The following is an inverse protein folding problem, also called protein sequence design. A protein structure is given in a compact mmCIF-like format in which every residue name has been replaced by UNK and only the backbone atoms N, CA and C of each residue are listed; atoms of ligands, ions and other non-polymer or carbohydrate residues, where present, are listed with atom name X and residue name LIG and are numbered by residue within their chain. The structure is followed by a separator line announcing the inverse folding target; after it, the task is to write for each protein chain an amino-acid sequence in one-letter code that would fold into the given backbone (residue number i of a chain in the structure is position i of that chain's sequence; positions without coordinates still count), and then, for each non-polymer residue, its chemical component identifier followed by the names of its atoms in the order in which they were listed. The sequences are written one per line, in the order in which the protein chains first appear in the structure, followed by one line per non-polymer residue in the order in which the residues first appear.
data_IF_505734470820
#
_entry.id   IF_505734470820
#
_cell.length_a   1.000
_cell.length_b   1.000
_cell.length_c   1.000
_cell.angle_alpha   90.00
_cell.angle_beta   90.00
_cell.angle_gamma   90.00
#
_symmetry.space_group_name_H-M   'P 1'
#
loop_
_entity.id
_entity.type
_entity.pdbx_description
1 polymer ?
#
# COMPACT_ATOMS: atom_id res chain seq x y z
N UNK A 1 13.74 -50.75 -21.56
CA UNK A 1 14.72 -51.01 -20.45
C UNK A 1 15.90 -50.80 -21.31
N UNK A 2 16.85 -49.06 -20.76
CA UNK A 2 17.75 -48.30 -20.86
C UNK A 2 18.57 -48.58 -20.71
N UNK A 3 19.84 -49.79 -21.29
CA UNK A 3 21.03 -49.64 -21.15
C UNK A 3 21.76 -48.98 -20.12
N UNK A 4 22.21 -48.95 -19.23
CA UNK A 4 23.33 -47.84 -18.51
C UNK A 4 24.49 -48.42 -18.95
N UNK A 5 24.88 -47.23 -19.41
CA UNK A 5 26.31 -47.00 -20.49
C UNK A 5 27.01 -46.98 -19.47
N UNK A 6 28.13 -47.70 -19.35
CA UNK A 6 29.25 -48.42 -18.38
C UNK A 6 29.69 -47.87 -17.45
N UNK A 7 29.28 -47.76 -16.32
CA UNK A 7 30.64 -47.14 -15.34
C UNK A 7 32.29 -47.25 -15.43
N UNK A 8 32.82 -46.22 -16.22
CA UNK A 8 34.31 -46.26 -16.51
C UNK A 8 34.84 -46.01 -14.84
N UNK A 9 35.69 -46.96 -14.75
CA UNK A 9 37.02 -46.57 -13.76
C UNK A 9 38.28 -45.86 -14.53
N UNK A 10 38.80 -44.96 -13.67
CA UNK A 10 39.85 -44.04 -14.66
C UNK A 10 41.22 -43.83 -13.05
N UNK A 11 42.05 -43.65 -13.49
CA UNK A 11 43.09 -42.27 -12.92
C UNK A 11 42.68 -40.82 -13.75
N UNK A 12 41.24 -39.78 -12.28
CA UNK A 12 41.26 -39.27 -13.36
C UNK A 12 42.05 -38.13 -12.87
N UNK A 13 42.38 -37.09 -14.21
CA UNK A 13 43.63 -35.70 -13.98
C UNK A 13 42.93 -34.78 -15.20
N UNK A 14 43.27 -33.63 -14.89
CA UNK A 14 42.63 -32.65 -15.20
C UNK A 14 42.66 -32.33 -16.87
N UNK A 15 43.62 -32.55 -17.36
CA UNK A 15 43.65 -32.95 -18.88
C UNK A 15 43.09 -33.75 -19.31
N UNK A 16 42.79 -35.46 -19.01
CA UNK A 16 41.29 -36.06 -19.48
C UNK A 16 40.47 -35.64 -19.28
N UNK A 17 40.07 -35.30 -17.93
CA UNK A 17 38.94 -34.36 -18.13
C UNK A 17 38.59 -32.85 -19.06
N UNK A 18 39.48 -32.13 -19.40
CA UNK A 18 39.15 -31.37 -20.71
C UNK A 18 38.60 -31.48 -21.73
N UNK A 19 39.59 -33.16 -22.00
CA UNK A 19 38.87 -34.07 -23.45
C UNK A 19 37.54 -34.44 -23.04
N UNK A 20 36.43 -34.48 -22.06
CA UNK A 20 35.64 -34.88 -22.24
C UNK A 20 34.20 -34.34 -22.84
N UNK A 21 33.94 -35.48 -23.63
CA UNK A 21 32.99 -34.83 -24.42
C UNK A 21 31.42 -35.32 -23.51
N UNK A 22 30.44 -34.49 -23.36
CA UNK A 22 28.93 -35.04 -23.05
C UNK A 22 28.24 -36.17 -24.42
N UNK A 23 27.60 -37.34 -23.05
CA UNK A 23 26.83 -38.10 -24.35
C UNK A 23 25.57 -37.78 -24.69
N UNK A 24 25.38 -38.81 -25.80
CA UNK A 24 24.51 -38.01 -26.84
C UNK A 24 22.99 -38.31 -26.22
N UNK A 25 22.53 -39.33 -25.55
CA UNK A 25 21.29 -40.16 -24.28
C UNK A 25 22.85 -40.22 -23.11
N UNK A 26 21.79 -40.45 -22.03
CA UNK A 26 22.08 -40.76 -20.40
C UNK A 26 22.76 -39.97 -19.99
N UNK A 27 23.61 -40.46 -19.19
CA UNK A 27 24.69 -39.90 -17.91
C UNK A 27 26.06 -40.82 -18.23
N UNK A 28 26.76 -40.32 -17.93
CA UNK A 28 28.48 -41.19 -18.20
C UNK A 28 28.81 -40.62 -16.85
N UNK A 29 28.75 -41.91 -16.00
CA UNK A 29 29.37 -41.92 -14.75
C UNK A 29 30.95 -42.49 -14.49
N UNK A 30 31.82 -41.72 -14.16
CA UNK A 30 33.31 -42.02 -14.19
C UNK A 30 33.97 -41.65 -12.62
N UNK A 31 34.68 -43.29 -12.70
CA UNK A 31 34.88 -43.39 -10.91
C UNK A 31 36.74 -43.06 -10.94
N UNK A 32 37.31 -42.40 -9.83
CA UNK A 32 38.48 -42.14 -9.55
C UNK A 32 38.52 -43.46 -8.69
N UNK A 33 39.94 -44.09 -9.56
CA UNK A 33 40.54 -44.89 -8.81
C UNK A 33 41.38 -44.45 -7.83
N UNK A 34 41.87 -43.58 -7.33
CA UNK A 34 42.75 -42.76 -6.33
C UNK A 34 41.72 -43.10 -5.16
N UNK A 35 40.73 -42.50 -5.48
CA UNK A 35 39.82 -42.36 -3.65
C UNK A 35 38.53 -43.12 -4.18
N UNK A 36 38.82 -44.05 -3.55
CA UNK A 36 37.23 -45.14 -3.80
C UNK A 36 36.06 -44.09 -3.66
N UNK A 37 35.12 -44.78 -4.22
CA UNK A 37 34.07 -43.79 -4.10
C UNK A 37 34.05 -42.44 -4.60
N UNK A 38 34.80 -42.24 -4.85
CA UNK A 38 34.35 -40.71 -6.10
C UNK A 38 34.47 -41.00 -7.17
N UNK A 39 33.56 -40.04 -7.84
CA UNK A 39 33.34 -40.09 -9.25
C UNK A 39 32.81 -38.84 -10.05
N UNK A 40 32.97 -38.48 -10.90
CA UNK A 40 32.36 -37.88 -11.78
C UNK A 40 31.18 -37.76 -12.03
N UNK A 41 30.26 -36.83 -12.88
CA UNK A 41 29.02 -37.64 -13.49
C UNK A 41 28.70 -36.49 -14.75
N UNK A 42 29.01 -36.25 -15.95
CA UNK A 42 28.53 -35.83 -17.36
C UNK A 42 27.11 -36.06 -17.29
N UNK A 43 26.33 -34.85 -17.85
CA UNK A 43 25.19 -35.00 -18.77
C UNK A 43 25.06 -34.87 -20.06
N UNK A 44 24.21 -34.93 -20.70
CA UNK A 44 24.34 -34.40 -22.12
C UNK A 44 23.80 -33.34 -22.28
N UNK A 45 23.67 -31.95 -21.30
CA UNK A 45 23.82 -30.99 -21.32
C UNK A 45 25.19 -30.49 -21.15
N UNK A 46 26.20 -31.14 -20.79
CA UNK A 46 27.89 -31.28 -20.14
C UNK A 46 27.70 -30.47 -18.71
N UNK A 47 26.66 -30.79 -18.22
CA UNK A 47 26.84 -30.16 -17.00
C UNK A 47 27.89 -31.40 -15.72
N UNK A 48 28.59 -31.08 -15.05
CA UNK A 48 30.01 -31.96 -15.28
C UNK A 48 29.93 -32.20 -13.20
N UNK A 49 29.44 -33.24 -12.71
CA UNK A 49 29.28 -32.76 -11.26
C UNK A 49 29.91 -34.20 -10.52
N UNK A 50 30.78 -33.46 -9.51
CA UNK A 50 31.95 -34.65 -8.31
C UNK A 50 30.67 -34.82 -7.34
N UNK A 51 30.79 -36.25 -6.61
CA UNK A 51 29.79 -36.88 -6.47
C UNK A 51 30.97 -38.19 -5.38
N UNK A 52 30.65 -38.24 -4.03
CA UNK A 52 30.71 -39.35 -3.40
C UNK A 52 29.77 -40.76 -3.26
N UNK A 53 29.64 -41.68 -3.61
CA UNK A 53 29.13 -42.30 -3.70
C UNK A 53 29.47 -43.75 -2.26
N UNK A 54 28.88 -43.80 -1.26
CA UNK A 54 28.85 -45.04 -0.26
C UNK A 54 27.85 -45.47 0.33
N UNK A 55 27.77 -46.20 0.81
CA UNK A 55 26.89 -46.99 2.09
C UNK A 55 26.53 -46.30 3.09
N UNK A 56 25.75 -46.11 4.24
CA UNK A 56 25.73 -45.04 5.15
C UNK A 56 25.72 -46.44 6.31
N UNK A 57 26.21 -46.47 7.24
CA UNK A 57 25.95 -47.44 8.10
C UNK A 57 24.78 -48.61 8.36
N UNK A 58 23.58 -48.02 7.72
CA UNK A 58 22.23 -48.95 7.90
C UNK A 58 22.29 -49.43 5.98
N UNK A 59 23.03 -49.56 5.76
CA UNK A 59 23.35 -50.04 4.69
C UNK A 59 23.01 -49.40 3.30
N UNK A 60 22.25 -48.17 3.48
CA UNK A 60 21.26 -47.49 2.04
C UNK A 60 22.43 -46.71 1.67
N UNK A 61 22.27 -46.99 0.05
CA UNK A 61 23.05 -46.16 -0.75
C UNK A 61 22.91 -44.76 -0.61
N UNK A 62 23.97 -43.93 -0.65
CA UNK A 62 23.84 -42.01 -0.66
C UNK A 62 24.96 -41.71 -1.77
N UNK A 63 24.50 -40.58 -1.86
CA UNK A 63 25.74 -39.53 -3.25
C UNK A 63 25.60 -38.36 -3.19
N UNK A 64 26.29 -37.79 -2.04
CA UNK A 64 26.39 -36.57 -2.04
C UNK A 64 26.53 -35.99 -2.80
N UNK A 65 26.61 -34.54 -3.63
CA UNK A 65 27.35 -33.89 -4.47
C UNK A 65 28.78 -32.84 -3.44
N UNK A 66 29.59 -32.75 -4.45
CA UNK A 66 30.60 -32.04 -3.79
C UNK A 66 30.98 -30.52 -4.34
N UNK A 67 30.51 -30.71 -5.69
CA UNK A 67 30.78 -29.38 -6.36
C UNK A 67 30.55 -30.11 -7.81
N UNK A 68 30.65 -28.58 -8.62
CA UNK A 68 31.04 -28.63 -10.46
C UNK A 68 32.21 -28.93 -11.29
N UNK A 69 32.72 -29.41 -11.60
CA UNK A 69 33.65 -28.81 -12.84
C UNK A 69 33.42 -28.17 -13.81
N UNK A 70 34.31 -27.24 -14.64
CA UNK A 70 35.66 -27.09 -13.92
C UNK A 70 35.87 -26.29 -12.63
N UNK A 71 35.00 -25.40 -11.53
CA UNK A 71 34.80 -25.16 -10.62
C UNK A 71 35.27 -25.80 -9.69
N UNK A 72 35.48 -26.52 -9.36
CA UNK A 72 36.05 -27.70 -8.71
C UNK A 72 37.32 -28.97 -9.70
N UNK A 73 38.31 -28.65 -9.50
CA UNK A 73 39.37 -29.52 -9.54
C UNK A 73 39.41 -31.08 -9.12
N UNK A 74 40.05 -31.59 -9.93
CA UNK A 74 40.48 -33.50 -9.54
C UNK A 74 40.67 -33.02 -8.14
N UNK A 75 42.05 -32.47 -7.71
CA UNK A 75 42.81 -32.43 -6.42
C UNK A 75 42.40 -32.04 -5.41
N UNK A 76 41.15 -30.75 -5.65
CA UNK A 76 40.71 -30.35 -4.61
C UNK A 76 39.49 -31.55 -4.19
N UNK A 77 38.18 -32.07 -5.65
CA UNK A 77 37.51 -33.42 -5.27
C UNK A 77 38.37 -34.39 -4.58
N UNK A 78 39.58 -34.63 -4.39
CA UNK A 78 40.15 -35.95 -3.85
C UNK A 78 40.66 -35.43 -2.65
N UNK A 79 40.84 -34.05 -2.29
CA UNK A 79 40.84 -33.70 -0.81
C UNK A 79 39.85 -33.80 -0.02
N UNK A 80 38.61 -33.47 -0.39
CA UNK A 80 37.53 -33.40 0.08
C UNK A 80 36.31 -34.67 0.24
N UNK A 81 36.92 -35.46 -0.72
CA UNK A 81 36.27 -36.88 -0.39
C UNK A 81 36.49 -37.73 0.95
N UNK A 82 37.52 -37.84 1.02
CA UNK A 82 37.65 -38.69 2.62
C UNK A 82 36.76 -37.76 3.39
N UNK A 83 36.29 -36.68 3.63
CA UNK A 83 35.92 -35.80 4.99
C UNK A 83 34.06 -36.72 4.60
N UNK A 84 33.56 -36.31 3.66
CA UNK A 84 32.50 -36.90 2.97
C UNK A 84 32.15 -38.33 3.03
N UNK A 85 33.31 -38.87 2.84
CA UNK A 85 32.95 -40.53 3.04
C UNK A 85 33.16 -40.90 4.75
N UNK A 86 34.01 -40.52 5.68
CA UNK A 86 34.15 -40.42 7.07
C UNK A 86 32.65 -40.19 7.47
N UNK A 87 32.01 -38.95 6.80
CA UNK A 87 30.35 -38.32 7.66
C UNK A 87 29.31 -39.77 7.56
N UNK A 88 29.49 -40.19 6.48
CA UNK A 88 28.65 -41.13 5.52
C UNK A 88 28.64 -42.29 6.72
N UNK A 89 30.31 -42.80 6.65
CA UNK A 89 30.36 -44.22 7.73
C UNK A 89 29.91 -44.09 9.03
N UNK A 90 30.32 -42.69 9.44
CA UNK A 90 29.26 -42.45 10.91
C UNK A 90 28.15 -42.59 10.75
N UNK A 91 27.07 -42.62 10.32
CA UNK A 91 25.64 -42.83 10.10
C UNK A 91 24.86 -41.44 9.94
N UNK A 92 25.85 -40.33 9.81
CA UNK A 92 25.17 -39.16 9.17
C UNK A 92 25.07 -39.60 7.40
N UNK A 93 23.56 -39.27 6.95
CA UNK A 93 23.34 -39.69 5.57
C UNK A 93 22.93 -37.63 5.19
N UNK A 94 24.10 -36.60 5.09
CA UNK A 94 24.25 -35.52 4.33
C UNK A 94 22.91 -35.63 3.34
N UNK A 95 22.71 -36.46 2.35
CA UNK A 95 21.24 -35.92 1.51
C UNK A 95 20.14 -36.30 1.96
N UNK A 96 20.03 -37.01 2.88
CA UNK A 96 18.86 -37.04 4.04
C UNK A 96 18.41 -36.34 4.83
N UNK A 97 19.36 -35.76 5.25
CA UNK A 97 19.17 -34.58 6.32
C UNK A 97 19.04 -33.15 5.81
N UNK A 98 19.26 -33.15 3.78
CA UNK A 98 19.05 -31.96 3.58
C UNK A 98 17.62 -32.41 2.73
N UNK A 99 17.29 -33.75 2.65
CA UNK A 99 15.99 -33.65 2.03
C UNK A 99 14.93 -33.37 3.42
N UNK A 100 15.28 -34.04 4.56
CA UNK A 100 14.19 -33.95 5.29
C UNK A 100 14.26 -32.26 5.63
N UNK A 101 15.20 -31.67 5.99
CA UNK A 101 15.24 -29.92 5.83
C UNK A 101 14.14 -29.43 5.10
N UNK A 102 14.51 -30.08 3.61
CA UNK A 102 13.37 -29.17 2.71
C UNK A 102 11.93 -29.75 2.58
N UNK A 103 11.82 -30.70 3.11
CA UNK A 103 10.79 -31.08 3.80
C UNK A 103 10.06 -30.53 4.47
N UNK A 104 10.43 -30.79 5.71
CA UNK A 104 10.19 -29.88 6.85
C UNK A 104 9.48 -28.40 6.50
N UNK A 105 10.76 -27.70 5.39
CA UNK A 105 10.37 -26.36 4.80
C UNK A 105 8.92 -26.46 4.08
N UNK A 106 8.60 -27.17 3.55
CA UNK A 106 7.86 -27.56 2.48
C UNK A 106 6.79 -27.96 2.58
N UNK A 107 6.39 -28.51 3.89
CA UNK A 107 5.38 -28.81 5.02
C UNK A 107 5.04 -27.38 6.05
N UNK A 108 5.57 -26.66 6.14
CA UNK A 108 5.34 -24.99 7.06
C UNK A 108 4.48 -24.31 5.97
N UNK A 109 3.95 -23.74 6.30
CA UNK A 109 2.66 -23.01 5.76
C UNK A 109 3.48 -21.47 5.57
N UNK A 110 3.55 -20.48 4.18
CA UNK A 110 4.42 -19.65 3.67
C UNK A 110 3.77 -18.23 4.38
N UNK A 111 4.50 -17.26 4.25
CA UNK A 111 3.79 -16.10 4.62
C UNK A 111 2.76 -15.49 3.38
N UNK A 112 2.33 -15.98 2.43
CA UNK A 112 1.75 -15.66 1.30
C UNK A 112 0.59 -16.78 1.34
N UNK A 113 0.79 -18.29 1.92
CA UNK A 113 -1.16 -18.64 2.41
C UNK A 113 -1.33 -18.05 3.21
N UNK A 114 -0.63 -17.71 4.75
CA UNK A 114 -1.31 -17.67 5.62
C UNK A 114 -1.67 -15.53 5.55
N UNK A 115 -1.22 -15.37 4.78
CA UNK A 115 -1.79 -13.88 4.21
C UNK A 115 -2.84 -13.90 3.80
N UNK A 116 -2.86 -14.52 2.55
CA UNK A 116 -4.33 -15.25 1.86
C UNK A 116 -5.75 -15.58 2.96
N UNK A 117 -5.42 -16.52 4.11
CA UNK A 117 -6.08 -17.07 5.36
C UNK A 117 -6.57 -15.87 5.71
N UNK A 118 -5.63 -14.65 5.98
CA UNK A 118 -6.11 -13.59 7.54
C UNK A 118 -6.85 -12.56 6.24
N UNK A 119 -6.85 -12.06 4.99
CA UNK A 119 -7.21 -11.24 4.29
C UNK A 119 -8.38 -11.78 3.96
N UNK A 120 -8.86 -12.93 3.80
CA UNK A 120 -10.64 -13.85 3.93
C UNK A 120 -11.05 -13.66 4.74
N UNK A 121 -10.03 -14.39 6.08
CA UNK A 121 -11.15 -13.75 7.74
C UNK A 121 -11.31 -12.37 8.09
N UNK A 122 -10.70 -11.24 7.46
CA UNK A 122 -10.43 -10.25 8.42
C UNK A 122 -11.32 -9.43 7.20
N UNK A 123 -11.78 -9.57 5.97
CA UNK A 123 -12.66 -9.48 4.98
C UNK A 123 -14.09 -9.78 5.28
N UNK A 124 -14.44 -10.86 6.05
CA UNK A 124 -15.53 -11.89 6.30
C UNK A 124 -15.93 -11.26 7.94
N UNK A 125 -15.09 -11.24 8.61
CA UNK A 125 -15.33 -10.90 10.23
C UNK A 125 -16.64 -9.96 10.40
N UNK A 126 -17.93 -10.71 10.77
CA UNK A 126 -18.82 -9.57 11.05
C UNK A 126 -18.96 -8.77 11.97
N UNK A 127 -17.83 -9.10 13.12
CA UNK A 127 -18.06 -8.45 14.21
C UNK A 127 -17.10 -7.41 14.35
N UNK A 128 -16.22 -7.28 13.22
CA UNK A 128 -15.39 -6.46 13.05
C UNK A 128 -15.03 -6.25 11.73
N UNK A 129 -16.18 -5.67 10.57
CA UNK A 129 -16.43 -5.53 9.14
C UNK A 129 -15.37 -4.04 8.83
N UNK A 130 -14.13 -4.44 7.90
CA UNK A 130 -13.49 -2.98 7.71
C UNK A 130 -14.42 -2.62 6.40
N UNK A 131 -14.02 -1.65 5.91
CA UNK A 131 -14.67 -0.52 5.19
C UNK A 131 -13.52 -1.46 3.70
N UNK A 132 -14.31 -1.20 2.74
CA UNK A 132 -14.10 -2.12 1.59
C UNK A 132 -12.92 -1.38 1.04
N UNK A 133 -12.78 -0.23 1.02
CA UNK A 133 -11.54 0.74 0.79
C UNK A 133 -10.09 0.58 1.53
N UNK A 134 -10.50 0.39 2.83
CA UNK A 134 -9.16 -0.26 3.73
C UNK A 134 -9.16 -1.80 3.71
N UNK A 135 -9.73 -2.39 3.22
CA UNK A 135 -9.43 -4.30 3.38
C UNK A 135 -8.94 -3.97 1.63
N UNK A 136 -9.27 -3.03 0.31
CA UNK A 136 -8.26 -3.09 -0.38
C UNK A 136 -6.57 -2.73 -0.19
N UNK A 137 -6.88 -1.62 0.59
CA UNK A 137 -5.25 -1.02 0.84
C UNK A 137 -4.12 -2.29 1.73
N UNK A 138 -5.15 -2.65 2.51
CA UNK A 138 -4.41 -3.99 3.41
C UNK A 138 -3.96 -5.13 2.20
N UNK A 139 -4.46 -5.49 1.07
CA UNK A 139 -4.80 -6.14 0.20
C UNK A 139 -3.53 -5.90 -0.40
N UNK A 140 -3.38 -4.69 -1.05
CA UNK A 140 -2.86 -4.01 -2.11
C UNK A 140 -1.27 -4.35 -1.22
N UNK A 141 -1.29 -3.06 0.36
CA UNK A 141 0.29 -3.32 0.78
C UNK A 141 0.62 -4.61 1.01
N UNK A 142 -0.17 -6.09 1.39
CA UNK A 142 0.81 -7.06 1.31
C UNK A 142 1.35 -8.06 0.12
N UNK A 143 0.29 -7.50 -0.48
CA UNK A 143 0.86 -7.46 -2.02
C UNK A 143 2.19 -7.21 -3.10
N UNK A 144 2.30 -5.98 -2.74
CA UNK A 144 2.65 -5.21 -2.65
C UNK A 144 4.56 -4.99 -2.27
N UNK A 145 4.27 -5.00 -0.54
CA UNK A 145 5.16 -4.39 0.15
C UNK A 145 5.93 -5.97 0.63
N UNK A 146 5.08 -7.05 0.86
CA UNK A 146 5.40 -7.95 1.36
C UNK A 146 5.69 -9.27 0.77
N UNK A 147 4.73 -9.81 -0.16
CA UNK A 147 4.88 -10.97 -0.34
C UNK A 147 5.71 -10.95 -1.71
N UNK A 148 6.28 -10.09 -2.39
CA UNK A 148 7.61 -10.20 -3.46
C UNK A 148 8.62 -10.78 -2.84
N UNK A 149 8.87 -10.18 -1.37
CA UNK A 149 10.05 -10.05 -0.48
C UNK A 149 10.43 -11.11 0.41
N UNK A 150 9.23 -11.68 0.88
CA UNK A 150 9.15 -12.44 1.84
C UNK A 150 7.79 -13.62 1.66
N UNK A 151 7.28 -13.60 0.80
CA UNK A 151 6.37 -14.29 0.60
C UNK A 151 6.32 -15.75 0.40
N UNK A 152 7.09 -16.62 0.13
CA UNK A 152 7.55 -17.91 0.02
C UNK A 152 8.31 -18.33 0.69
N UNK A 153 8.44 -17.70 2.04
CA UNK A 153 9.03 -18.11 3.16
C UNK A 153 7.99 -18.99 4.59
N UNK A 154 8.21 -19.64 5.40
CA UNK A 154 7.84 -20.09 6.14
C UNK A 154 7.65 -19.11 7.14
N UNK A 155 6.55 -18.93 7.71
CA UNK A 155 5.79 -17.60 8.47
C UNK A 155 6.79 -18.13 10.15
N UNK A 156 6.48 -18.83 10.22
CA UNK A 156 7.26 -19.26 11.30
C UNK A 156 9.22 -18.98 11.24
N UNK A 157 9.42 -19.28 10.68
CA UNK A 157 11.03 -18.74 10.11
C UNK A 157 11.51 -17.52 10.17
N UNK A 158 10.35 -16.41 9.97
CA UNK A 158 10.41 -15.20 9.33
C UNK A 158 10.77 -14.44 10.92
N UNK A 159 11.64 -13.18 11.00
CA UNK A 159 11.95 -12.52 11.88
C UNK A 159 12.01 -11.14 11.96
N UNK A 160 12.12 -10.47 13.14
CA UNK A 160 12.04 -9.24 13.60
C UNK A 160 12.17 -8.50 12.50
N UNK A 161 13.68 -8.81 12.09
CA UNK A 161 14.80 -7.68 10.97
C UNK A 161 14.43 -7.99 9.59
N UNK A 162 13.76 -9.37 9.53
CA UNK A 162 12.69 -9.55 8.04
C UNK A 162 11.60 -8.35 8.15
N UNK A 163 10.59 -8.41 9.18
CA UNK A 163 9.75 -7.29 9.08
C UNK A 163 10.00 -6.28 9.29
N UNK A 164 11.04 -5.86 10.35
CA UNK A 164 11.54 -4.16 10.20
C UNK A 164 12.02 -3.48 9.14
N UNK A 165 13.50 -4.77 8.06
CA UNK A 165 13.94 -4.36 6.81
C UNK A 165 12.73 -3.63 5.44
N UNK A 166 11.61 -4.88 5.63
CA UNK A 166 10.54 -4.32 4.58
C UNK A 166 9.36 -2.79 5.34
N UNK A 167 9.55 -2.86 6.46
CA UNK A 167 9.20 -1.44 7.09
C UNK A 167 9.77 -0.39 6.35
N UNK A 168 11.52 -0.36 6.87
CA UNK A 168 12.49 0.41 6.54
C UNK A 168 12.69 0.60 5.14
N UNK A 169 12.52 -0.06 4.50
CA UNK A 169 12.52 0.05 2.93
C UNK A 169 11.44 0.75 2.20
N UNK A 170 10.24 0.51 2.75
CA UNK A 170 9.27 1.08 2.24
C UNK A 170 9.18 2.83 2.85
N UNK A 171 9.76 3.00 3.94
CA UNK A 171 10.07 4.19 4.58
C UNK A 171 11.18 5.18 3.66
N UNK A 172 11.87 4.65 2.89
CA UNK A 172 12.64 5.50 1.99
C UNK A 172 12.44 6.07 1.04
N UNK A 173 11.23 4.69 0.35
CA UNK A 173 10.52 4.80 -1.03
C UNK A 173 9.62 5.70 -0.95
N UNK A 174 8.67 5.80 0.59
CA UNK A 174 7.72 6.48 0.78
C UNK A 174 6.93 6.74 1.54
N UNK A 175 7.81 7.70 2.99
CA UNK A 175 7.74 7.46 4.38
C UNK A 175 6.25 7.49 5.26
N UNK A 176 4.78 8.29 3.98
CA UNK A 176 3.58 8.20 4.71
C UNK A 176 3.26 6.52 4.52
N UNK A 177 3.63 5.63 3.58
CA UNK A 177 2.92 4.79 3.14
C UNK A 177 3.48 3.67 4.24
N UNK A 178 5.07 3.63 4.92
CA UNK A 178 5.64 3.21 5.74
C UNK A 178 4.54 2.59 7.11
N UNK A 179 4.10 3.73 8.20
CA UNK A 179 3.30 3.65 8.68
C UNK A 179 1.46 3.05 8.47
N UNK A 180 1.16 2.61 6.96
CA UNK A 180 0.08 2.02 7.25
C UNK A 180 1.15 0.31 6.74
N UNK A 181 2.10 0.09 6.17
CA UNK A 181 2.92 -1.17 6.24
C UNK A 181 2.74 -2.45 7.48
N UNK A 182 3.59 -0.85 8.18
CA UNK A 182 3.89 -1.34 9.58
C UNK A 182 2.43 -2.01 10.34
N UNK A 183 1.28 -1.16 10.16
CA UNK A 183 0.32 -1.27 10.64
C UNK A 183 -0.72 -2.67 10.57
N UNK A 184 -0.41 -2.93 8.91
CA UNK A 184 -0.62 -3.95 7.87
C UNK A 184 -0.14 -5.59 8.33
N UNK A 185 1.15 -5.23 8.68
CA UNK A 185 2.02 -6.34 8.97
C UNK A 185 1.64 -6.67 10.88
N UNK A 186 1.26 -5.54 11.56
CA UNK A 186 1.18 -6.02 12.63
C UNK A 186 0.01 -6.67 13.00
N UNK A 187 -1.02 -6.03 11.86
CA UNK A 187 -2.85 -6.48 12.20
C UNK A 187 -2.57 -8.23 11.87
N UNK A 188 -1.55 -8.33 11.10
CA UNK A 188 -1.37 -9.63 10.21
C UNK A 188 -1.16 -10.98 10.94
N UNK A 189 0.75 -10.69 12.08
CA UNK A 189 1.22 -11.19 12.90
C UNK A 189 0.47 -10.78 14.27
N UNK A 190 -0.20 -10.16 14.69
CA UNK A 190 -1.26 -10.36 15.89
C UNK A 190 -2.01 -11.08 15.52
N UNK A 191 -2.88 -11.33 13.94
CA UNK A 191 -4.06 -12.40 13.56
C UNK A 191 -2.96 -13.70 14.18
N UNK A 192 -2.14 -14.18 13.44
CA UNK A 192 -1.23 -15.00 13.14
C UNK A 192 -0.92 -16.30 14.83
N UNK A 193 -0.44 -14.70 15.58
CA UNK A 193 -0.26 -15.40 17.03
C UNK A 193 -1.64 -15.51 17.59
N UNK A 194 -2.43 -14.93 17.19
CA UNK A 194 -3.95 -15.40 18.44
C UNK A 194 -4.62 -16.75 17.61
N UNK A 195 -4.15 -17.41 16.29
CA UNK A 195 -4.09 -18.51 15.80
C UNK A 195 -3.13 -19.45 15.87
N UNK A 196 -2.56 -19.08 17.02
CA UNK A 196 -1.13 -20.10 17.04
C UNK A 196 0.05 -20.43 15.71
N UNK A 197 -0.26 -19.81 14.98
CA UNK A 197 0.98 -20.12 13.46
C UNK A 197 1.63 -19.78 13.83
N UNK A 198 2.32 -18.61 14.40
CA UNK A 198 3.52 -18.03 15.53
C UNK A 198 3.47 -18.43 16.74
N UNK A 199 4.67 -18.71 17.70
CA UNK A 199 4.41 -18.18 19.09
C UNK A 199 4.51 -16.47 19.76
N UNK A 200 5.19 -16.23 18.92
CA UNK A 200 5.05 -14.57 19.56
C UNK A 200 5.40 -13.56 18.00
N UNK A 201 4.58 -12.58 17.84
CA UNK A 201 4.76 -11.55 16.70
C UNK A 201 5.93 -10.78 17.11
N UNK A 202 7.11 -11.11 15.83
CA UNK A 202 8.13 -10.27 15.57
C UNK A 202 8.17 -9.06 15.30
N UNK A 203 6.26 -8.53 15.07
CA UNK A 203 6.85 -7.06 15.28
C UNK A 203 5.75 -6.76 16.39
N UNK A 204 5.93 -5.69 17.34
CA UNK A 204 4.99 -5.56 18.04
C UNK A 204 3.55 -4.13 17.66
N UNK A 205 2.51 -4.95 18.62
CA UNK A 205 1.32 -3.93 17.99
C UNK A 205 1.74 -2.56 18.56
N UNK A 206 2.39 -1.85 19.70
CA UNK A 206 2.97 -0.97 20.24
C UNK A 206 4.37 -0.98 19.85
N UNK A 207 4.45 0.03 18.57
CA UNK A 207 5.83 -0.09 17.99
C UNK A 207 5.98 0.98 17.16
N UNK A 208 4.90 1.31 16.14
CA UNK A 208 4.88 2.12 15.09
C UNK A 208 5.69 3.48 15.36
N UNK A 209 5.38 4.17 16.55
CA UNK A 209 5.74 5.58 16.45
C UNK A 209 7.78 5.68 16.37
N UNK A 210 8.02 4.11 16.65
CA UNK A 210 9.58 3.68 17.05
C UNK A 210 10.12 3.17 15.62
N UNK A 211 9.34 2.42 15.19
CA UNK A 211 10.02 1.55 13.65
C UNK A 211 9.16 2.24 12.48
N UNK A 212 8.16 3.31 12.42
CA UNK A 212 7.54 4.11 11.05
C UNK A 212 6.81 5.59 11.47
N UNK A 213 7.25 6.14 12.56
CA UNK A 213 6.76 7.15 12.92
C UNK A 213 6.12 7.86 11.80
N UNK A 214 4.86 8.24 12.20
CA UNK A 214 3.59 8.91 11.10
C UNK A 214 4.80 9.92 10.41
N UNK A 215 4.49 10.34 10.08
CA UNK A 215 4.96 11.74 8.91
C UNK A 215 4.31 12.93 9.86
N UNK A 216 4.77 14.14 10.17
CA UNK A 216 4.50 15.42 10.65
C UNK A 216 3.06 15.70 10.31
N UNK A 217 2.43 15.85 11.32
CA UNK A 217 0.70 16.29 10.76
C UNK A 217 1.51 17.83 10.04
N UNK A 218 0.74 17.80 8.58
CA UNK A 218 0.25 18.78 8.03
C UNK A 218 0.17 20.23 8.39
N UNK A 219 -0.09 20.91 8.58
CA UNK A 219 -1.09 22.22 9.00
C UNK A 219 -1.36 23.43 7.83
N UNK A 220 -0.42 22.98 6.72
CA UNK A 220 -0.75 23.80 5.74
C UNK A 220 -2.51 24.59 5.40
N UNK A 221 -2.14 25.86 5.67
CA UNK A 221 -2.87 26.87 5.26
C UNK A 221 -3.29 27.60 4.50
N UNK A 222 -3.99 27.53 3.34
CA UNK A 222 -3.58 28.57 2.36
C UNK A 222 -4.21 29.97 2.59
N UNK A 223 -3.14 30.84 1.88
CA UNK A 223 -3.54 32.45 2.34
C UNK A 223 -4.80 32.59 1.13
N UNK A 224 -5.37 33.89 1.66
CA UNK A 224 -6.15 34.48 0.64
C UNK A 224 -5.79 35.22 -0.89
N UNK A 225 -4.89 35.14 -0.92
CA UNK A 225 -4.32 34.99 -2.28
C UNK A 225 -3.90 34.17 -3.24
N UNK A 226 -3.13 33.00 -1.97
CA UNK A 226 -3.69 31.58 -2.48
C UNK A 226 -5.03 30.68 -3.34
N UNK A 227 -5.45 31.37 -2.34
CA UNK A 227 -7.03 30.67 -2.41
C UNK A 227 -7.83 31.40 -3.77
N UNK A 228 -7.37 32.73 -3.60
CA UNK A 228 -7.89 33.38 -4.86
C UNK A 228 -7.36 32.82 -6.42
N UNK A 229 -5.94 32.88 -5.97
CA UNK A 229 -5.09 32.52 -7.12
C UNK A 229 -5.67 30.37 -8.02
N UNK A 230 -5.86 29.44 -6.88
CA UNK A 230 -6.87 29.12 -6.76
C UNK A 230 -8.06 28.79 -7.95
N UNK A 231 -8.71 29.90 -7.06
CA UNK A 231 -10.35 30.07 -7.95
C UNK A 231 -10.30 30.77 -8.80
N UNK A 232 -9.39 31.61 -9.30
CA UNK A 232 -9.41 32.28 -10.65
C UNK A 232 -8.98 31.04 -12.28
N UNK A 233 -7.64 30.28 -11.49
CA UNK A 233 -7.04 28.93 -12.24
C UNK A 233 -8.13 27.89 -12.82
N UNK A 234 -8.93 27.89 -11.45
CA UNK A 234 -10.55 26.87 -11.77
C UNK A 234 -11.29 27.58 -12.70
N UNK A 235 -11.73 28.36 -13.37
CA UNK A 235 -12.21 29.48 -14.09
C UNK A 235 -12.03 28.93 -15.38
N UNK A 236 -10.17 28.70 -15.76
CA UNK A 236 -10.37 27.85 -17.31
C UNK A 236 -10.49 26.62 -17.33
N UNK A 237 -11.25 25.56 -16.53
CA UNK A 237 -11.54 24.53 -16.47
C UNK A 237 -12.81 24.18 -16.87
N UNK A 238 -12.92 22.82 -17.70
CA UNK A 238 -14.01 22.68 -18.30
C UNK A 238 -15.45 22.99 -16.70
N UNK A 239 -16.75 22.57 -16.75
CA UNK A 239 -17.39 23.22 -16.33
C UNK A 239 -17.45 22.21 -14.94
N UNK A 240 -17.54 20.77 -14.93
CA UNK A 240 -17.35 19.86 -13.75
C UNK A 240 -16.26 20.04 -12.97
N UNK A 241 -14.98 19.62 -13.62
CA UNK A 241 -13.91 19.59 -12.58
C UNK A 241 -13.61 21.35 -11.98
N UNK A 242 -14.23 22.51 -12.99
CA UNK A 242 -14.80 24.13 -12.16
C UNK A 242 -15.32 23.79 -10.42
N UNK A 243 -16.82 22.99 -11.43
CA UNK A 243 -17.56 23.06 -9.86
C UNK A 243 -16.80 22.11 -8.67
N UNK A 244 -16.30 20.66 -8.93
CA UNK A 244 -15.48 19.88 -7.65
C UNK A 244 -14.55 20.95 -7.18
N UNK A 245 -13.99 22.15 -7.78
CA UNK A 245 -13.10 22.60 -6.94
C UNK A 245 -13.64 23.90 -5.76
N UNK A 246 -14.36 24.61 -6.69
CA UNK A 246 -15.00 25.54 -5.89
C UNK A 246 -16.23 25.20 -5.07
N UNK A 247 -16.82 23.87 -4.87
CA UNK A 247 -17.53 23.47 -4.15
C UNK A 247 -17.20 23.06 -3.21
N UNK A 248 -15.84 22.66 -2.90
CA UNK A 248 -15.00 22.28 -1.95
C UNK A 248 -14.25 23.68 -1.32
N UNK A 249 -13.80 24.31 -1.74
CA UNK A 249 -13.70 25.47 -1.44
C UNK A 249 -14.57 26.24 -0.26
N UNK A 250 -16.02 26.14 -1.04
CA UNK A 250 -17.14 26.91 -0.66
C UNK A 250 -17.69 26.41 0.60
N UNK A 251 -17.66 25.05 0.94
CA UNK A 251 -18.44 24.25 1.42
C UNK A 251 -17.94 23.18 2.42
N UNK A 252 -16.16 23.33 2.25
CA UNK A 252 -15.65 22.87 3.42
C UNK A 252 -15.37 20.95 2.97
N UNK A 253 -16.55 20.60 2.46
CA UNK A 253 -16.97 19.44 2.23
C UNK A 253 -15.80 18.53 1.86
N UNK A 254 -15.62 17.10 2.57
CA UNK A 254 -14.30 16.00 2.21
C UNK A 254 -14.29 15.54 0.64
N UNK A 255 -13.43 16.05 0.24
CA UNK A 255 -13.25 15.41 -1.12
C UNK A 255 -13.89 14.37 -2.12
N UNK A 256 -13.86 13.44 -1.56
CA UNK A 256 -14.40 12.23 -2.01
C UNK A 256 -16.10 12.29 -1.95
N UNK A 257 -16.44 12.92 -0.66
CA UNK A 257 -18.34 13.49 -0.81
C UNK A 257 -18.24 14.15 -1.82
N UNK A 258 -17.34 15.31 -1.97
CA UNK A 258 -17.62 16.30 -3.43
C UNK A 258 -17.71 15.42 -4.52
N UNK A 259 -16.88 14.73 -4.84
CA UNK A 259 -16.52 13.56 -6.01
C UNK A 259 -17.59 12.77 -6.48
N UNK A 260 -18.17 12.36 -5.27
CA UNK A 260 -19.37 11.30 -5.52
C UNK A 260 -20.62 11.88 -5.42
N UNK A 261 -20.97 13.24 -5.44
CA UNK A 261 -21.73 14.11 -4.95
C UNK A 261 -23.55 13.07 -6.29
N UNK A 262 -24.42 12.71 -5.43
CA UNK A 262 -25.23 12.57 -5.77
C UNK A 262 -26.64 13.12 -6.39
N UNK A 263 -26.79 13.01 -7.95
CA UNK A 263 -28.18 14.56 -8.27
C UNK A 263 -29.33 13.97 -6.94
N UNK A 264 -29.75 12.59 -6.70
CA UNK A 264 -30.60 12.72 -5.42
C UNK A 264 -30.60 13.12 -4.41
N UNK A 265 -29.28 13.87 -4.00
CA UNK A 265 -28.80 13.84 -2.56
C UNK A 265 -29.10 15.73 -2.91
N UNK A 266 -29.11 16.44 -3.78
CA UNK A 266 -29.50 17.92 -4.00
C UNK A 266 -30.84 17.99 -4.23
N UNK A 267 -31.16 19.16 -2.88
CA UNK A 267 -32.64 19.38 -3.44
C UNK A 267 -31.99 21.18 -3.66
N UNK A 268 -32.01 21.40 -4.98
CA UNK A 268 -31.71 23.28 -5.63
C UNK A 268 -33.08 23.98 -4.77
N UNK A 269 -34.16 23.76 -4.77
CA UNK A 269 -35.32 24.63 -4.37
C UNK A 269 -34.99 24.74 -2.65
N UNK A 270 -34.59 23.50 -2.21
CA UNK A 270 -34.16 23.77 -0.93
C UNK A 270 -32.67 24.27 -0.21
N UNK A 271 -32.16 24.32 -1.05
CA UNK A 271 -30.90 25.12 -1.33
C UNK A 271 -30.11 24.47 -0.67
N UNK A 272 -30.40 22.88 -0.42
CA UNK A 272 -29.18 21.78 0.85
C UNK A 272 -28.64 20.37 -0.03
N UNK A 273 -27.67 20.36 0.16
CA UNK A 273 -26.96 19.13 0.08
C UNK A 273 -27.24 18.33 0.71
N UNK A 274 -27.68 16.87 0.95
CA UNK A 274 -28.17 16.09 1.89
C UNK A 274 -27.58 14.89 1.61
N UNK A 275 -26.15 14.70 2.46
CA UNK A 275 -25.53 12.91 2.65
C UNK A 275 -25.80 12.15 3.32
N UNK A 276 -26.38 11.35 2.47
CA UNK A 276 -26.69 9.91 3.63
C UNK A 276 -25.27 9.44 4.55
N UNK A 277 -25.77 9.24 5.69
CA UNK A 277 -24.50 8.25 6.93
C UNK A 277 -23.89 7.26 6.23
N UNK A 278 -24.08 6.58 5.12
CA UNK A 278 -23.16 5.76 4.27
C UNK A 278 -22.55 5.69 3.66
N UNK A 279 -22.29 7.42 3.19
CA UNK A 279 -21.30 7.80 2.56
C UNK A 279 -20.37 8.97 3.20
N UNK A 280 -20.64 9.36 4.55
CA UNK A 280 -20.08 10.06 5.37
C UNK A 280 -18.86 9.55 6.17
N UNK A 281 -18.24 10.23 6.52
CA UNK A 281 -16.80 9.13 6.86
C UNK A 281 -17.04 8.87 8.59
N UNK A 282 -17.91 9.69 9.18
CA UNK A 282 -18.48 9.82 10.61
C UNK A 282 -19.59 8.62 10.68
N UNK A 283 -20.27 8.11 9.41
CA UNK A 283 -21.58 7.61 9.30
C UNK A 283 -22.75 7.95 9.75
N UNK A 284 -23.19 9.64 9.73
CA UNK A 284 -24.07 10.00 10.41
C UNK A 284 -24.33 11.04 9.22
N UNK A 285 -25.84 11.26 8.80
CA UNK A 285 -25.97 11.76 7.97
C UNK A 285 -26.03 13.20 7.94
N UNK A 286 -25.48 14.05 6.92
CA UNK A 286 -24.88 15.47 6.96
C UNK A 286 -25.36 16.42 6.15
N UNK A 287 -26.53 17.68 6.94
CA UNK A 287 -26.72 18.29 5.53
C UNK A 287 -25.72 19.40 4.85
N UNK A 288 -25.10 19.63 3.60
CA UNK A 288 -24.50 21.19 3.51
C UNK A 288 -25.46 21.60 3.19
N UNK A 289 -25.48 23.00 3.64
CA UNK A 289 -26.22 24.29 3.34
C UNK A 289 -25.51 24.83 2.07
N UNK A 290 -26.46 24.97 0.58
CA UNK A 290 -25.62 25.58 -0.46
C UNK A 290 -26.16 26.91 -0.35
N UNK A 291 -25.27 27.72 0.30
CA UNK A 291 -25.25 29.07 0.05
C UNK A 291 -24.93 29.83 -0.97
N UNK A 292 -25.24 30.57 -1.82
CA UNK A 292 -25.73 31.15 -3.14
C UNK A 292 -24.44 30.89 -4.12
N UNK A 293 -23.39 31.14 -3.66
CA UNK A 293 -21.81 30.77 -4.31
C UNK A 293 -21.86 29.46 -4.86
N UNK A 294 -21.75 28.51 -3.82
CA UNK A 294 -22.17 26.91 -4.12
C UNK A 294 -23.11 26.65 -4.55
N UNK A 295 -24.47 26.95 -4.56
CA UNK A 295 -26.10 27.13 -5.31
C UNK A 295 -25.65 27.11 -6.61
N UNK A 296 -24.62 28.14 -6.94
CA UNK A 296 -24.84 28.80 -8.33
C UNK A 296 -23.77 27.78 -9.39
N UNK A 297 -22.49 27.12 -8.16
CA UNK A 297 -21.67 25.88 -9.01
C UNK A 297 -22.27 25.12 -9.31
N UNK A 298 -23.31 24.40 -8.42
CA UNK A 298 -24.13 23.12 -8.86
C UNK A 298 -25.08 23.35 -9.62
N UNK A 299 -26.34 24.54 -10.16
CA UNK A 299 -27.18 24.60 -10.84
C UNK A 299 -25.89 24.81 -12.43
N UNK A 300 -24.74 25.63 -12.36
CA UNK A 300 -24.36 25.83 -13.45
C UNK A 300 -23.71 24.11 -13.86
N UNK A 301 -23.86 22.95 -13.29
CA UNK A 301 -23.63 21.31 -13.76
C UNK A 301 -25.04 20.87 -13.85
N UNK A 302 -25.92 21.45 -13.43
CA UNK A 302 -27.05 20.81 -13.66
C UNK A 302 -27.57 20.26 -14.29
N UNK A 303 -28.11 19.17 -14.85
CA UNK A 303 -28.61 18.47 -16.44
C UNK A 303 -29.85 19.03 -16.66
N UNK A 304 -29.65 19.58 -18.05
CA UNK A 304 -31.29 20.55 -18.14
C UNK A 304 -32.62 19.81 -18.23
N UNK A 305 -32.25 18.70 -18.29
CA UNK A 305 -33.38 17.64 -18.55
C UNK A 305 -33.37 16.54 -17.18
N UNK A 306 -33.69 17.14 -16.23
CA UNK A 306 -33.82 16.37 -14.87
C UNK A 306 -34.67 15.54 -15.00
N UNK A 307 -35.72 14.64 -16.22
CA UNK A 307 -36.83 13.52 -15.87
C UNK A 307 -36.04 12.23 -16.89
N UNK A 308 -34.29 12.21 -16.86
CA UNK A 308 -33.70 10.91 -18.13
C UNK A 308 -32.43 10.99 -17.19
N UNK A 309 -31.92 11.72 -15.69
CA UNK A 309 -31.03 11.12 -15.09
C UNK A 309 -31.24 10.51 -14.05
N UNK A 310 -30.93 9.06 -13.66
CA UNK A 310 -31.29 8.09 -12.21
C UNK A 310 -30.58 8.74 -11.30
N UNK A 311 -31.37 8.91 -10.16
CA UNK A 311 -31.18 9.36 -8.51
C UNK A 311 -29.71 9.41 -8.46
N UNK A 312 -29.09 8.30 -8.64
CA UNK A 312 -28.20 7.90 -8.16
C UNK A 312 -26.36 8.43 -8.89
N UNK A 313 -26.81 9.03 -9.87
CA UNK A 313 -26.22 9.48 -10.84
C UNK A 313 -25.28 10.76 -10.42
N UNK A 314 -23.40 10.66 -10.60
CA UNK A 314 -23.15 11.41 -9.59
C UNK A 314 -22.50 12.71 -10.27
N UNK A 315 -23.28 14.14 -10.34
CA UNK A 315 -23.01 14.93 -10.79
C UNK A 315 -21.52 15.70 -11.88
N UNK A 316 -20.79 15.83 -10.85
CA UNK A 316 -19.46 15.86 -11.00
C UNK A 316 -18.65 14.29 -12.33
N UNK A 317 -19.50 13.55 -12.41
CA UNK A 317 -18.94 12.57 -13.54
C UNK A 317 -19.69 12.75 -14.97
N UNK A 318 -19.62 11.31 -15.73
CA UNK A 318 -19.58 11.48 -17.06
C UNK A 318 -21.53 11.02 -16.81
N UNK A 319 -22.45 11.11 -17.55
CA UNK A 319 -24.21 11.14 -17.10
C UNK A 319 -24.06 9.45 -17.68
N UNK A 320 -24.33 8.80 -16.54
CA UNK A 320 -24.53 6.95 -16.17
C UNK A 320 -23.32 7.05 -15.87
N UNK A 321 -21.91 7.69 -15.17
CA UNK A 321 -21.44 7.31 -14.86
C UNK A 321 -20.70 7.48 -13.62
N UNK A 322 -19.69 6.68 -13.30
CA UNK A 322 -19.21 7.33 -11.25
C UNK A 322 -18.77 8.58 -11.38
N UNK A 323 -18.75 8.87 -10.24
CA UNK A 323 -18.16 10.24 -9.48
C UNK A 323 -16.21 11.11 -10.59
N UNK A 324 -16.45 12.26 -10.05
CA UNK A 324 -14.84 12.79 -10.68
C UNK A 324 -14.20 11.84 -10.32
N UNK A 325 -13.26 11.37 -11.33
CA UNK A 325 -11.94 10.86 -11.03
C UNK A 325 -11.08 11.79 -12.04
N UNK A 326 -9.83 11.95 -11.47
CA UNK A 326 -8.12 12.49 -11.77
C UNK A 326 -7.98 13.57 -10.99
N UNK A 327 -8.14 13.07 -9.59
CA UNK A 327 -7.87 14.34 -8.92
C UNK A 327 -5.86 14.57 -8.61
N UNK A 328 -5.38 13.64 -9.10
CA UNK A 328 -3.49 14.06 -9.08
C UNK A 328 -3.27 15.18 -10.89
N UNK A 329 -4.36 14.50 -11.42
CA UNK A 329 -4.20 15.42 -12.99
C UNK A 329 -4.69 16.70 -12.86
N UNK A 330 -5.89 16.96 -12.00
CA UNK A 330 -6.30 18.49 -11.66
C UNK A 330 -5.56 19.04 -11.14
N UNK A 331 -4.75 18.45 -9.92
CA UNK A 331 -3.95 19.09 -9.49
C UNK A 331 -2.82 19.80 -9.72
N UNK A 332 -2.43 19.12 -10.59
CA UNK A 332 -0.98 19.22 -11.71
C UNK A 332 -1.41 20.51 -12.38
N UNK A 333 -2.49 20.58 -13.34
CA UNK A 333 -3.43 21.51 -13.73
C UNK A 333 -3.39 23.06 -12.58
N UNK A 334 -4.28 22.61 -11.93
CA UNK A 334 -4.69 23.92 -10.96
C UNK A 334 -3.00 24.59 -10.60
N UNK A 335 -1.95 23.85 -9.59
CA UNK A 335 -0.70 24.16 -9.37
C UNK A 335 -0.13 25.11 -10.93
N UNK A 336 -0.10 24.44 -11.77
CA UNK A 336 0.42 25.12 -13.03
C UNK A 336 -0.29 26.75 -13.46
N UNK A 337 -1.82 26.03 -13.44
CA UNK A 337 -2.31 27.94 -13.95
C UNK A 337 -2.18 28.93 -12.82
N UNK A 338 -2.17 28.18 -11.47
CA UNK A 338 -2.41 29.20 -9.86
C UNK A 338 -1.11 29.57 -9.85
N UNK A 339 -0.08 29.24 -10.11
CA UNK A 339 1.82 29.23 -9.33
C UNK A 339 1.44 28.59 -8.27
N UNK A 340 -0.02 28.30 -7.65
CA UNK A 340 0.07 27.89 -6.06
C UNK A 340 0.62 26.53 -6.35
N UNK A 341 1.60 26.08 -4.94
CA UNK A 341 1.84 24.36 -4.96
C UNK A 341 2.10 24.01 -3.47
N UNK A 342 2.63 22.68 -3.01
CA UNK A 342 2.77 22.72 -1.70
C UNK A 342 1.39 22.36 -0.82
N UNK A 343 0.41 22.02 -1.78
CA UNK A 343 -0.94 22.35 -0.95
C UNK A 343 -1.75 20.95 -1.61
N UNK A 344 -2.42 20.14 -0.68
CA UNK A 344 -3.60 18.88 -1.17
C UNK A 344 -4.90 19.94 -1.06
N UNK A 345 -6.11 18.92 -2.22
CA UNK A 345 -7.31 18.70 -1.60
C UNK A 345 -7.85 19.21 -0.51
N UNK A 346 -6.99 18.59 0.81
CA UNK A 346 -8.03 18.93 2.02
C UNK A 346 -6.97 19.65 2.75
N UNK A 347 -6.43 20.61 1.77
CA UNK A 347 -5.93 21.92 2.85
C UNK A 347 -6.32 22.83 2.68
N UNK A 348 -7.92 22.63 1.58
CA UNK A 348 -8.61 23.63 1.13
C UNK A 348 -9.86 23.47 2.21
N UNK A 349 -10.15 22.62 2.54
CA UNK A 349 -10.95 22.30 3.83
C UNK A 349 -10.67 22.60 4.79
N UNK A 350 -9.39 22.42 5.25
CA UNK A 350 -8.44 23.38 6.49
C UNK A 350 -8.35 24.51 6.56
N UNK A 351 -8.34 25.11 5.26
CA UNK A 351 -8.77 26.90 4.84
C UNK A 351 -9.58 27.29 5.22
N UNK A 352 -10.79 26.45 4.75
CA UNK A 352 -12.07 27.17 4.94
C UNK A 352 -12.71 26.93 6.69
N UNK A 353 -11.84 26.19 7.46
CA UNK A 353 -12.26 25.63 8.86
C UNK A 353 -11.51 26.85 9.51
N UNK A 354 -10.43 26.72 9.45
CA UNK A 354 -9.44 28.12 9.73
C UNK A 354 -9.93 29.54 9.52
N UNK A 355 -9.95 29.40 8.19
CA UNK A 355 -10.85 30.85 7.85
C UNK A 355 -12.04 31.09 9.03
N UNK A 356 -13.15 30.12 9.00
CA UNK A 356 -14.58 30.77 9.51
C UNK A 356 -14.33 30.96 10.75
N UNK A 357 -12.76 30.04 11.80
CA UNK A 357 -13.41 30.57 12.86
C UNK A 357 -11.63 32.06 13.11
N UNK A 358 -11.12 32.65 11.70
CA UNK A 358 -10.87 34.06 12.02
C UNK A 358 -12.09 34.52 11.64
N UNK A 359 -13.14 34.37 10.99
CA UNK A 359 -14.15 35.17 10.77
C UNK A 359 -15.44 35.34 12.32
N UNK A 360 -14.77 34.87 13.35
CA UNK A 360 -15.08 34.43 14.64
C UNK A 360 -16.67 34.05 14.47
N UNK A 361 -16.54 32.78 13.80
CA UNK A 361 -17.19 31.78 13.69
C UNK A 361 -16.52 30.81 14.91
N UNK A 362 -17.66 30.57 16.27
CA UNK A 362 -17.18 29.21 17.02
C UNK A 362 -16.62 27.95 16.78
N UNK A 363 -15.50 27.51 17.24
CA UNK A 363 -13.99 26.29 16.87
C UNK A 363 -15.91 25.26 16.50
N UNK A 364 -16.66 25.30 17.38
CA UNK A 364 -17.96 24.29 17.54
C UNK A 364 -18.54 24.34 16.35
N UNK A 365 -19.52 25.57 16.05
CA UNK A 365 -19.48 25.95 14.58
C UNK A 365 -19.06 25.27 13.13
N UNK A 366 -17.90 25.86 13.55
CA UNK A 366 -16.78 25.82 12.54
C UNK A 366 -16.35 24.06 12.53
N UNK A 367 -16.20 23.54 13.13
CA UNK A 367 -16.24 22.05 13.54
C UNK A 367 -17.45 21.13 12.80
N UNK A 368 -18.46 21.26 13.33
CA UNK A 368 -19.79 21.19 12.66
C UNK A 368 -19.88 21.20 11.28
N UNK A 369 -19.64 22.51 10.83
CA UNK A 369 -19.49 22.78 9.51
C UNK A 369 -18.74 22.16 8.48
N UNK A 370 -17.68 21.34 8.95
CA UNK A 370 -16.90 20.68 8.24
C UNK A 370 -17.30 19.03 8.82
N UNK A 371 -18.79 19.04 9.13
CA UNK A 371 -19.10 17.41 9.70
C UNK A 371 -17.64 17.04 10.28
N UNK A 372 -16.96 17.24 11.61
CA UNK A 372 -16.17 16.64 11.71
C UNK A 372 -16.63 16.57 13.62
N UNK A 373 -16.51 15.02 14.06
CA UNK A 373 -17.09 14.35 15.47
C UNK A 373 -15.87 14.77 16.72
N UNK A 374 -14.69 14.84 16.18
CA UNK A 374 -14.15 14.91 17.23
C UNK A 374 -13.66 16.45 18.34
N UNK A 375 -13.93 16.16 19.58
CA UNK A 375 -14.26 17.32 20.22
C UNK A 375 -14.79 16.94 21.72
N UNK A 376 -16.30 16.10 21.35
CA UNK A 376 -17.49 15.81 22.04
C UNK A 376 -16.62 14.16 22.29
N UNK A 377 -16.69 14.01 23.93
CA UNK A 377 -16.53 13.07 24.90
C UNK A 377 -17.68 12.07 24.47
N UNK A 378 -17.86 11.23 24.73
CA UNK A 378 -18.89 9.92 24.73
C UNK A 378 -20.18 10.51 25.59
N UNK A 379 -20.01 11.07 26.65
CA UNK A 379 -20.93 11.80 27.18
C UNK A 379 -21.27 12.83 26.55
N UNK A 380 -20.92 13.81 26.19
CA UNK A 380 -21.46 14.99 25.15
C UNK A 380 -22.24 14.01 24.37
N UNK A 381 -21.99 13.71 23.50
CA UNK A 381 -22.86 13.13 22.16
C UNK A 381 -23.85 11.92 22.66
N UNK A 382 -23.95 12.03 23.87
CA UNK A 382 -25.33 11.09 24.73
C UNK A 382 -26.44 12.41 24.95
N UNK A 383 -25.83 13.59 25.18
CA UNK A 383 -26.70 14.70 25.88
C UNK A 383 -26.78 15.57 24.92
N UNK A 384 -25.93 16.42 23.93
CA UNK A 384 -26.30 17.20 23.26
C UNK A 384 -26.26 16.23 21.76
N UNK A 385 -27.69 16.62 21.34
CA UNK A 385 -28.40 16.52 19.92
C UNK A 385 -29.02 17.37 19.39
N UNK A 386 -28.69 18.70 19.87
CA UNK A 386 -28.87 19.59 18.82
C UNK A 386 -27.57 19.76 17.35
N UNK A 387 -28.80 19.61 16.60
CA UNK A 387 -28.03 19.46 15.03
C UNK A 387 -27.27 20.40 14.32
N UNK A 388 -26.80 21.60 15.37
CA UNK A 388 -26.44 22.93 14.95
C UNK A 388 -26.90 23.37 13.29
N UNK A 389 -27.92 23.73 12.95
CA UNK A 389 -28.16 23.67 11.37
C UNK A 389 -28.05 24.90 11.35
N UNK A 390 -28.46 25.84 11.90
CA UNK A 390 -28.39 27.44 11.49
C UNK A 390 -27.46 27.74 11.59
N UNK A 391 -26.54 27.48 12.99
CA UNK A 391 -25.13 27.97 13.20
C UNK A 391 -24.20 27.08 11.81
N UNK A 392 -24.10 26.23 11.39
CA UNK A 392 -23.74 25.69 10.12
C UNK A 392 -24.15 26.39 9.00
N UNK A 393 -25.36 26.91 8.55
CA UNK A 393 -25.75 27.86 7.71
C UNK A 393 -24.47 29.04 7.93
N UNK A 394 -24.93 29.57 9.17
CA UNK A 394 -24.16 31.15 9.25
C UNK A 394 -22.94 30.77 9.05
N UNK A 395 -22.25 29.93 9.75
CA UNK A 395 -21.02 29.51 9.44
C UNK A 395 -20.39 29.40 7.79
N UNK A 396 -20.78 28.59 7.32
CA UNK A 396 -21.10 28.72 5.94
C UNK A 396 -20.90 29.44 4.75
N UNK A 397 -22.08 30.68 5.28
CA UNK A 397 -22.77 32.05 4.59
C UNK A 397 -21.66 33.05 4.90
N UNK A 398 -20.52 32.80 5.95
CA UNK A 398 -19.91 34.03 6.21
C UNK A 398 -18.66 33.84 5.61
N UNK A 399 -18.13 31.89 5.62
CA UNK A 399 -16.95 31.69 4.78
C UNK A 399 -17.12 32.39 3.42
N UNK A 400 -18.37 31.83 2.82
CA UNK A 400 -18.48 32.02 1.26
C UNK A 400 -18.30 33.87 0.88
N UNK A 401 -19.34 34.35 1.98
CA UNK A 401 -19.16 35.84 2.12
C UNK A 401 -17.70 36.25 1.89
N UNK A 402 -17.00 36.10 2.29
CA UNK A 402 -15.36 36.27 2.54
C UNK A 402 -14.58 35.87 1.46
N UNK A 403 -15.00 34.75 0.60
CA UNK A 403 -14.50 34.08 -0.76
C UNK A 403 -15.29 34.50 -1.53
N UNK A 404 -16.37 35.66 -1.58
CA UNK A 404 -17.09 36.32 -2.64
C UNK A 404 -16.37 37.78 -2.44
N UNK A 405 -15.83 38.48 -1.87
CA UNK A 405 -15.25 39.31 -1.62
C UNK A 405 -13.72 39.48 -2.43
N UNK A 406 -13.16 38.20 -1.44
CA UNK A 406 -11.93 38.16 -2.30
C UNK A 406 -11.66 38.02 -3.65
N UNK A 407 -12.81 37.23 -4.39
CA UNK A 407 -13.21 37.02 -5.55
C UNK A 407 -13.32 38.57 -6.88
N UNK A 408 -13.76 39.53 -5.98
CA UNK A 408 -14.49 40.82 -6.55
C UNK A 408 -13.64 41.46 -6.37
N UNK A 409 -12.52 41.78 -5.11
CA UNK A 409 -11.73 43.04 -5.00
C UNK A 409 -10.67 43.65 -5.98
N UNK A 410 -10.87 42.69 -6.60
CA UNK A 410 -9.39 42.72 -8.12
C UNK A 410 -9.43 43.40 -9.56
N UNK A 411 -10.77 44.44 -9.29
CA UNK A 411 -11.04 44.88 -10.40
C UNK A 411 -10.17 46.38 -10.18
N UNK A 412 -9.60 46.68 -9.38
CA UNK A 412 -8.97 47.62 -8.96
C UNK A 412 -7.25 47.42 -8.65
N UNK A 413 -6.30 47.51 -9.17
CA UNK A 413 -4.96 47.20 -8.60
C UNK A 413 -4.68 48.86 -8.04
N UNK A 414 -4.12 48.44 -7.05
CA UNK A 414 -3.28 49.47 -6.39
C UNK A 414 -2.04 48.64 -6.57
N UNK A 415 -0.91 50.29 -6.84
CA UNK A 415 0.70 49.68 -6.83
C UNK A 415 1.40 49.46 -5.49
N UNK A 416 2.70 48.76 -5.93
CA UNK A 416 3.08 48.41 -5.37
C UNK A 416 3.51 49.19 -4.24
N UNK A 417 3.71 49.54 -2.85
CA UNK A 417 4.19 50.53 -1.65
C UNK A 417 5.83 49.74 -1.45
N UNK A 418 6.92 50.59 -2.37
CA UNK A 418 8.53 50.13 -1.84
C UNK A 418 8.68 50.92 -0.44
N UNK A 419 8.57 50.00 0.92
CA UNK A 419 9.28 50.40 2.19
C UNK A 419 10.71 50.45 1.66
N UNK A 420 10.85 51.87 1.85
CA UNK A 420 12.24 52.22 1.94
C UNK A 420 13.07 51.36 3.26
N UNK A 421 14.09 50.67 2.66
CA UNK A 421 14.80 50.36 4.50
C UNK A 421 15.01 51.63 5.12
N UNK A 422 15.35 51.39 6.54
CA UNK A 422 16.17 52.13 7.29
C UNK A 422 16.40 51.62 8.43
#
# INVERSE_FOLDING_TARGET
MVRSIRAVKRDLNDAWLRGLRPPEKGRLEVWDTRVGGLMLRLTPTGAATWSVRARTHDGKRTRPTLGTWPGLGIAEARKRAPAHLAAIHSGADPVAQKRAIRARREDQPTVALRVAEWLVARETDPAKPLKPRTAAEYRRTMERDVLPRIGTRSLRETTREDWTRLVAAKRREAPAMASLLYRCASAFLGHAEAHGWITSSPLPRKGLAAIAPPPAPRERVLSDGELRAVWDASAQLNPRPRAFVRILILTATREMEVADVAAGEVHVSMERWMIPGKRTKNRLPYTVPLCPLALAEVSAIWPDHVGEVAFDWRLLGAIGGGGFRGFSKLKAKLDALSGVTDWRWHDLRRTARTGMTRLGVSREHAEAAINHVSGRSKLERTYDRHDHAEEVLMALARWQAHVADLITTSAVEEPPIHRHRS
#
